data_IF_543956151773
#
_entry.id   IF_543956151773
#
_cell.length_a   1.000
_cell.length_b   1.000
_cell.length_c   1.000
_cell.angle_alpha   90.00
_cell.angle_beta   90.00
_cell.angle_gamma   90.00
#
_symmetry.space_group_name_H-M   'P 1'
#
loop_
_entity.id
_entity.type
_entity.pdbx_description
1 polymer ?
#
# COMPACT_ATOMS: atom_id res chain seq x y z
N UNK A 1 15.80 8.73 19.87
CA UNK A 1 14.80 9.36 19.20
C UNK A 1 14.22 8.38 18.03
N UNK A 2 13.11 7.98 17.43
CA UNK A 2 12.62 7.20 16.42
C UNK A 2 12.79 8.68 15.44
N UNK A 3 13.51 8.30 13.75
CA UNK A 3 13.21 9.35 13.30
C UNK A 3 11.61 9.81 12.75
N UNK A 4 11.60 10.84 11.81
CA UNK A 4 10.49 11.26 11.44
C UNK A 4 10.15 11.10 9.81
N UNK A 5 9.05 10.88 9.45
CA UNK A 5 8.92 10.71 8.00
C UNK A 5 7.59 11.60 7.84
N UNK A 6 7.96 12.68 7.09
CA UNK A 6 6.78 13.36 6.55
C UNK A 6 5.55 12.61 6.42
N UNK A 7 4.33 13.46 6.56
CA UNK A 7 3.15 12.65 6.15
C UNK A 7 2.86 12.79 4.99
N UNK A 8 2.91 13.83 4.24
CA UNK A 8 2.36 13.99 2.40
C UNK A 8 3.50 12.08 1.99
N UNK A 9 5.01 12.18 2.06
CA UNK A 9 5.80 11.53 1.64
C UNK A 9 5.00 10.10 2.14
N UNK A 10 4.50 10.09 2.77
CA UNK A 10 3.63 8.57 3.59
C UNK A 10 2.53 8.35 3.03
N UNK A 11 2.13 9.22 3.42
CA UNK A 11 0.52 8.82 2.25
C UNK A 11 0.88 8.57 1.03
N UNK A 12 1.58 9.44 0.33
CA UNK A 12 1.46 8.78 -1.04
C UNK A 12 2.20 8.07 -1.31
N UNK A 13 3.36 7.58 -0.91
CA UNK A 13 4.02 6.07 -0.95
C UNK A 13 2.32 4.91 -0.86
N UNK A 14 1.78 5.18 0.41
CA UNK A 14 0.34 4.66 0.82
C UNK A 14 -0.21 4.52 -0.07
N UNK A 15 -1.06 4.94 -0.62
CA UNK A 15 -2.03 5.29 -1.85
C UNK A 15 -1.33 4.51 -2.88
N UNK A 16 0.19 4.79 -3.46
CA UNK A 16 1.20 3.97 -4.24
C UNK A 16 0.60 2.55 -4.14
N UNK A 17 1.60 2.39 -3.40
CA UNK A 17 1.66 1.32 -2.51
C UNK A 17 -0.38 0.23 -2.97
N UNK A 18 -1.24 0.81 -2.26
CA UNK A 18 -2.64 0.19 -2.46
C UNK A 18 -2.73 -0.27 -4.08
N UNK A 19 -2.59 0.38 -4.91
CA UNK A 19 -2.61 0.28 -5.93
C UNK A 19 -1.89 -0.12 -6.77
N UNK A 20 -0.03 -0.46 -6.25
CA UNK A 20 0.48 -1.47 -7.11
C UNK A 20 0.07 -3.18 -6.00
N UNK A 21 -0.36 -3.01 -4.94
CA UNK A 21 -0.40 -4.24 -4.47
C UNK A 21 -2.10 -4.65 -4.95
N UNK A 22 -3.30 -3.57 -4.76
CA UNK A 22 -4.17 -4.33 -5.58
C UNK A 22 -4.25 -5.41 -7.15
N UNK A 23 -3.82 -4.18 -7.51
CA UNK A 23 -3.60 -4.36 -9.38
C UNK A 23 -2.83 -6.17 -9.40
N UNK A 24 -1.83 -6.37 -8.58
CA UNK A 24 -0.67 -6.98 -8.29
C UNK A 24 -1.66 -8.34 -8.25
N UNK A 25 -2.40 -7.90 -6.88
CA UNK A 25 -3.41 -9.36 -6.15
C UNK A 25 -4.29 -9.87 -7.53
N UNK A 26 -4.92 -9.49 -8.31
CA UNK A 26 -5.69 -9.93 -9.56
C UNK A 26 -4.91 -10.42 -10.93
N UNK A 27 -3.64 -9.88 -11.08
CA UNK A 27 -2.43 -9.94 -12.04
C UNK A 27 -2.36 -11.66 -12.04
N UNK A 28 -2.12 -11.49 -10.69
CA UNK A 28 -1.27 -12.96 -10.29
C UNK A 28 -2.34 -13.83 -9.99
N UNK A 29 -3.26 -14.01 -9.76
CA UNK A 29 -4.62 -14.78 -9.71
C UNK A 29 -4.99 -14.96 -11.27
N UNK A 30 -4.78 -14.06 -12.73
CA UNK A 30 -5.22 -14.55 -14.03
C UNK A 30 -3.49 -14.84 -14.53
N UNK A 31 -2.37 -14.91 -14.27
CA UNK A 31 -1.39 -14.93 -14.93
C UNK A 31 -0.34 -15.63 -14.15
N UNK A 32 -0.42 -16.85 -14.31
CA UNK A 32 -0.14 -18.01 -13.01
C UNK A 32 1.66 -18.16 -13.30
N UNK A 33 2.53 -18.30 -12.34
CA UNK A 33 3.98 -17.88 -12.56
C UNK A 33 4.62 -16.83 -12.03
N UNK A 34 5.41 -16.10 -12.96
CA UNK A 34 6.63 -15.42 -12.35
C UNK A 34 6.54 -14.73 -13.93
N UNK A 35 5.76 -14.64 -15.02
CA UNK A 35 5.93 -14.20 -15.95
C UNK A 35 6.10 -12.54 -15.67
N UNK A 36 6.91 -11.95 -15.78
CA UNK A 36 7.00 -10.62 -16.00
C UNK A 36 6.93 -9.82 -16.83
N UNK A 37 6.65 -10.56 -18.01
CA UNK A 37 6.49 -10.00 -19.37
C UNK A 37 5.28 -9.59 -19.54
N UNK A 38 4.42 -10.54 -19.30
CA UNK A 38 3.08 -11.09 -19.37
C UNK A 38 2.34 -9.85 -18.36
N UNK A 39 2.67 -10.30 -17.10
CA UNK A 39 2.09 -9.71 -15.97
C UNK A 39 2.74 -7.46 -16.06
N UNK A 40 3.36 -7.57 -16.52
CA UNK A 40 3.90 -5.77 -16.88
C UNK A 40 3.27 -6.05 -18.51
N UNK A 41 2.63 -6.83 -19.26
CA UNK A 41 2.10 -5.93 -20.45
C UNK A 41 1.01 -4.61 -20.18
N UNK A 42 0.56 -4.08 -21.32
CA UNK A 42 -0.02 -3.11 -20.55
C UNK A 42 -1.99 -3.35 -21.05
N UNK A 43 -1.85 -4.66 -21.96
CA UNK A 43 -2.61 -5.15 -22.26
C UNK A 43 -3.49 -5.75 -21.32
N UNK A 44 -2.92 -6.91 -20.70
CA UNK A 44 -3.03 -7.32 -19.62
C UNK A 44 -3.43 -6.58 -18.30
N UNK A 45 -2.66 -5.79 -17.68
CA UNK A 45 -3.26 -4.76 -16.97
C UNK A 45 -4.60 -4.07 -17.00
N UNK A 46 -4.46 -3.48 -18.24
CA UNK A 46 -5.72 -2.42 -18.78
C UNK A 46 -6.76 -3.59 -18.47
N UNK A 47 -6.95 -4.95 -18.99
CA UNK A 47 -8.00 -5.67 -18.73
C UNK A 47 -8.15 -6.34 -17.09
N UNK A 48 -7.45 -6.67 -16.84
CA UNK A 48 -7.46 -6.67 -15.00
C UNK A 48 -8.35 -5.26 -14.64
N UNK A 49 -7.77 -4.13 -14.53
CA UNK A 49 -8.41 -3.02 -14.48
C UNK A 49 -9.69 -2.81 -14.72
N UNK A 50 -10.10 -3.17 -16.36
CA UNK A 50 -11.55 -2.94 -16.94
C UNK A 50 -11.96 -3.97 -16.03
N UNK A 51 -12.46 -4.88 -15.93
CA UNK A 51 -12.99 -6.41 -15.32
C UNK A 51 -13.16 -5.81 -13.69
N UNK A 52 -12.59 -4.97 -13.13
CA UNK A 52 -12.57 -4.95 -11.90
C UNK A 52 -12.47 -3.51 -11.09
N UNK A 53 -12.37 -2.83 -12.22
CA UNK A 53 -12.48 -0.92 -11.57
C UNK A 53 -13.59 -0.37 -10.91
N UNK A 54 -14.69 -1.13 -10.76
CA UNK A 54 -15.74 -0.52 -9.61
C UNK A 54 -16.12 -0.89 -8.33
N UNK A 55 -14.62 -2.11 -8.01
CA UNK A 55 -14.72 -2.36 -6.38
C UNK A 55 -13.45 -1.93 -6.05
N UNK A 56 -12.74 -0.94 -7.09
CA UNK A 56 -11.67 -0.83 -6.47
C UNK A 56 -11.62 0.59 -5.60
N UNK A 57 -12.98 1.24 -5.49
CA UNK A 57 -13.16 2.64 -4.51
C UNK A 57 -13.36 2.22 -3.19
N UNK A 58 -13.77 1.22 -3.15
CA UNK A 58 -14.31 0.22 -2.00
C UNK A 58 -13.20 -0.37 -1.18
N UNK A 59 -12.67 -0.91 -2.01
CA UNK A 59 -10.97 -1.32 -0.89
C UNK A 59 -10.35 -0.26 -0.68
N UNK A 60 -10.35 0.66 -1.73
CA UNK A 60 -9.28 2.00 -1.37
C UNK A 60 -10.04 2.36 0.23
N UNK A 61 -11.16 2.24 0.73
CA UNK A 61 -11.79 3.09 1.41
C UNK A 61 -11.44 2.27 2.61
N UNK A 62 -11.42 0.91 2.42
CA UNK A 62 -11.46 -0.20 3.90
C UNK A 62 -10.16 -0.02 3.94
N UNK A 63 -9.35 0.21 2.83
CA UNK A 63 -7.97 -0.66 3.76
C UNK A 63 -7.35 0.86 4.15
N UNK A 64 -7.55 2.46 3.35
CA UNK A 64 -6.33 3.71 3.52
C UNK A 64 -7.47 4.47 4.60
N UNK A 65 -8.63 4.02 4.58
CA UNK A 65 -9.36 5.07 5.65
C UNK A 65 -8.62 4.43 7.12
N UNK A 66 -8.42 3.04 7.79
CA UNK A 66 -7.81 3.25 9.04
C UNK A 66 -6.45 3.01 9.10
N UNK A 67 -5.51 2.88 7.95
CA UNK A 67 -3.97 3.55 7.50
C UNK A 67 -4.19 5.22 7.86
N UNK A 68 -4.69 5.96 6.70
CA UNK A 68 -4.72 7.39 7.49
C UNK A 68 -4.81 7.52 8.71
N UNK A 69 -5.97 7.31 8.97
CA UNK A 69 -6.30 7.35 10.55
C UNK A 69 -5.40 7.38 11.37
N UNK A 70 -4.60 6.24 11.37
CA UNK A 70 -3.42 5.96 12.47
C UNK A 70 -2.54 6.85 11.77
N UNK A 71 -2.23 6.73 10.87
CA UNK A 71 -0.98 7.75 10.46
C UNK A 71 -1.17 9.14 10.92
N UNK A 72 -2.80 9.92 10.96
CA UNK A 72 -2.63 11.14 11.62
C UNK A 72 -3.56 11.89 12.94
N UNK A 73 -3.63 10.19 13.27
CA UNK A 73 -4.22 10.68 14.88
C UNK A 73 -3.16 8.95 15.31
N UNK A 74 -2.29 9.86 16.40
CA UNK A 74 -1.86 9.56 17.27
C UNK A 74 -2.40 8.46 18.61
N UNK A 75 -3.72 9.17 19.09
CA UNK A 75 -4.65 8.40 20.22
C UNK A 75 -5.95 7.85 19.20
N UNK A 76 -6.11 6.86 18.93
CA UNK A 76 -7.01 5.96 18.62
C UNK A 76 -8.62 6.35 19.62
N UNK A 77 -8.76 6.19 20.70
CA UNK A 77 -9.37 6.35 21.58
C UNK A 77 -10.38 7.79 21.50
N UNK A 78 -9.40 9.14 20.95
CA UNK A 78 -9.93 10.26 20.87
C UNK A 78 -10.12 10.30 19.28
N UNK A 79 -9.45 9.60 18.35
CA UNK A 79 -9.60 9.71 17.18
C UNK A 79 -10.97 8.82 17.15
N UNK A 80 -11.81 8.00 17.57
CA UNK A 80 -12.66 7.06 17.32
C UNK A 80 -14.08 8.13 17.99
N UNK A 81 -13.65 8.63 19.13
CA UNK A 81 -14.54 9.48 19.67
C UNK A 81 -15.26 10.56 18.74
N UNK A 82 -14.03 11.39 18.01
CA UNK A 82 -14.25 12.65 16.99
C UNK A 82 -15.03 11.79 16.18
N UNK A 83 -14.41 10.80 15.23
CA UNK A 83 -15.45 10.13 14.34
C UNK A 83 -17.17 9.91 14.47
N UNK A 84 -17.09 9.33 16.15
CA UNK A 84 -18.40 8.92 16.57
C UNK A 84 -19.30 10.44 16.28
N UNK A 85 -18.70 11.39 16.98
CA UNK A 85 -19.03 12.53 17.19
C UNK A 85 -19.85 13.32 15.29
N UNK A 86 -18.77 12.68 14.84
CA UNK A 86 -18.66 14.07 13.15
C UNK A 86 -19.81 13.35 12.59
N UNK A 87 -20.29 12.34 12.42
CA UNK A 87 -20.72 11.00 11.66
C UNK A 87 -21.81 10.52 12.49
N UNK A 88 -22.53 10.71 13.75
CA UNK A 88 -23.41 10.04 14.48
C UNK A 88 -24.89 9.38 14.12
N UNK A 89 -24.97 10.88 13.07
CA UNK A 89 -26.56 10.95 12.78
C UNK A 89 -26.45 11.22 11.01
N UNK A 90 -25.11 10.93 10.47
CA UNK A 90 -25.08 11.36 9.05
C UNK A 90 -24.85 10.06 8.58
N UNK A 91 -25.40 9.59 7.05
CA UNK A 91 -24.46 8.34 6.27
C UNK A 91 -23.42 9.31 5.77
N UNK A 92 -22.28 9.32 6.07
CA UNK A 92 -20.81 9.53 5.47
C UNK A 92 -20.65 8.63 4.30
N UNK A 93 -19.84 9.71 3.35
CA UNK A 93 -19.92 8.88 2.02
C UNK A 93 -17.69 8.82 2.02
N UNK A 94 -17.35 8.26 1.28
CA UNK A 94 -16.33 7.81 1.16
C UNK A 94 -15.40 9.44 1.00
N UNK A 95 -15.43 9.81 0.84
CA UNK A 95 -15.17 10.91 0.47
C UNK A 95 -15.15 12.20 1.95
N UNK A 96 -15.88 12.01 2.83
CA UNK A 96 -15.98 12.65 4.14
C UNK A 96 -15.43 11.60 5.02
N UNK A 97 -15.43 9.84 5.10
CA UNK A 97 -14.54 9.40 5.68
C UNK A 97 -12.66 9.78 5.27
N UNK A 98 -12.68 9.56 4.19
CA UNK A 98 -11.08 9.81 3.84
C UNK A 98 -10.57 11.37 3.90
N UNK A 99 -11.39 12.66 4.13
CA UNK A 99 -10.96 13.85 5.02
C UNK A 99 -10.62 13.26 6.02
N UNK A 100 -12.40 13.04 6.51
CA UNK A 100 -11.49 12.90 8.42
C UNK A 100 -10.42 12.16 8.58
N UNK A 101 -9.65 11.12 7.85
CA UNK A 101 -8.56 10.35 8.21
C UNK A 101 -6.96 11.04 7.91
N UNK A 102 -7.61 12.03 6.71
CA UNK A 102 -6.22 13.37 6.26
C UNK A 102 -6.22 14.32 7.24
N UNK A 103 -7.31 14.43 8.16
CA UNK A 103 -7.04 15.87 9.29
C UNK A 103 -6.77 16.79 8.81
N UNK A 104 -6.63 16.96 7.41
CA UNK A 104 -6.30 18.46 6.73
C UNK A 104 -6.61 18.67 5.64
N UNK A 105 -7.34 19.67 4.88
CA UNK A 105 -7.75 19.23 3.39
C UNK A 105 -6.89 19.38 2.50
N UNK A 106 -5.37 20.04 2.46
CA UNK A 106 -4.32 19.92 1.78
C UNK A 106 -3.78 18.56 1.78
N UNK A 107 -3.94 17.92 3.08
CA UNK A 107 -3.85 16.06 2.77
C UNK A 107 -4.79 15.59 2.22
N UNK A 108 -5.27 15.50 2.45
CA UNK A 108 -6.78 15.18 1.35
C UNK A 108 -6.99 15.39 0.03
N UNK A 109 -6.60 16.53 -0.37
CA UNK A 109 -6.22 16.99 -1.68
C UNK A 109 -5.49 16.58 -2.44
N UNK A 110 -3.98 16.50 -1.41
CA UNK A 110 -2.98 15.41 -2.27
C UNK A 110 -3.36 13.70 -2.32
N UNK A 111 -3.62 13.33 -1.57
CA UNK A 111 -3.83 12.50 -1.45
C UNK A 111 -5.28 12.14 -2.71
N UNK A 112 -6.23 12.99 -2.83
CA UNK A 112 -7.20 12.29 -3.95
C UNK A 112 -6.28 13.03 -5.43
N UNK A 113 -5.22 13.88 -5.42
CA UNK A 113 -4.28 13.89 -6.62
C UNK A 113 -3.53 12.25 -6.62
N UNK A 114 -2.86 11.91 -5.35
CA UNK A 114 -2.50 10.55 -5.42
C UNK A 114 -2.85 9.58 -6.08
N UNK A 115 -4.49 9.26 -5.95
CA UNK A 115 -5.47 8.24 -6.28
C UNK A 115 -5.55 8.45 -7.45
N UNK A 116 -5.36 9.56 -7.80
CA UNK A 116 -6.35 9.48 -9.49
C UNK A 116 -5.04 9.66 -10.30
N UNK A 117 -3.67 9.89 -10.19
CA UNK A 117 -2.76 9.29 -10.76
C UNK A 117 -2.38 8.15 -10.79
N UNK A 118 -2.47 7.30 -9.60
CA UNK A 118 -2.16 5.88 -9.55
C UNK A 118 -3.60 4.92 -10.47
N UNK A 119 -4.70 5.75 -10.27
CA UNK A 119 -5.41 4.81 -10.86
C UNK A 119 -5.71 5.36 -12.63
N UNK A 120 -5.45 6.08 -12.98
CA UNK A 120 -4.96 6.75 -14.64
C UNK A 120 -3.77 6.12 -15.22
N UNK A 121 -2.55 6.05 -14.27
CA UNK A 121 -1.78 4.79 -15.07
C UNK A 121 -2.42 3.29 -15.05
N UNK A 122 -3.16 2.95 -14.36
CA UNK A 122 -3.34 1.72 -14.23
C UNK A 122 -4.51 1.34 -15.40
N UNK A 123 -5.32 1.90 -15.80
CA UNK A 123 -6.12 2.19 -16.96
C UNK A 123 -5.57 2.55 -17.88
N UNK A 124 -3.93 3.23 -18.15
CA UNK A 124 -3.36 3.33 -19.44
C UNK A 124 -2.42 1.79 -19.56
N UNK A 125 -2.53 1.08 -18.79
CA UNK A 125 -2.38 -0.13 -18.77
C UNK A 125 -0.48 -0.65 -18.12
N UNK A 126 -0.15 0.36 -17.01
CA UNK A 126 1.18 0.75 -16.48
C UNK A 126 1.07 1.52 -14.98
N UNK A 127 1.98 0.15 -14.24
CA UNK A 127 2.13 0.99 -12.77
C UNK A 127 2.96 2.49 -13.06
N UNK A 128 2.86 2.92 -11.88
CA UNK A 128 3.84 4.39 -11.67
C UNK A 128 4.84 3.69 -11.40
N UNK A 129 5.99 4.18 -12.16
CA UNK A 129 7.37 3.98 -11.51
C UNK A 129 7.88 4.61 -10.02
N UNK A 130 9.01 4.09 -9.73
CA UNK A 130 9.27 4.57 -8.45
C UNK A 130 9.86 5.88 -8.85
N UNK A 131 10.89 6.90 -10.37
CA UNK A 131 11.15 7.91 -10.57
C UNK A 131 10.40 8.71 -10.59
N UNK A 132 8.85 8.27 -11.67
CA UNK A 132 7.84 9.25 -11.87
C UNK A 132 7.59 9.63 -10.54
N UNK A 133 7.16 8.47 -9.34
CA UNK A 133 6.55 8.94 -8.00
C UNK A 133 7.61 9.81 -7.11
N UNK A 134 9.15 9.28 -6.97
CA UNK A 134 10.39 10.83 -6.52
C UNK A 134 10.05 12.01 -7.35
N UNK A 135 9.58 12.33 -8.27
CA UNK A 135 9.97 13.44 -9.74
C UNK A 135 8.49 14.33 -9.18
N UNK A 136 7.40 13.62 -8.60
CA UNK A 136 5.91 14.58 -8.71
C UNK A 136 4.96 14.11 -7.54
N UNK A 137 5.65 13.43 -6.55
CA UNK A 137 4.76 13.22 -5.32
C UNK A 137 4.67 14.65 -4.16
N UNK A 138 3.57 14.55 -3.51
CA UNK A 138 3.56 16.16 -2.61
C UNK A 138 4.44 16.16 -1.58
N UNK A 139 5.61 17.02 -1.49
CA UNK A 139 6.26 17.56 -0.07
C UNK A 139 5.91 17.79 0.67
N UNK A 140 4.52 18.54 0.48
CA UNK A 140 3.44 19.29 1.17
C UNK A 140 4.17 20.24 2.15
N UNK A 141 3.77 20.15 3.80
CA UNK A 141 4.20 20.51 4.80
C UNK A 141 4.87 19.86 5.84
N UNK A 142 6.42 20.39 5.56
CA UNK A 142 7.62 19.59 6.35
C UNK A 142 7.12 19.58 7.88
N UNK A 143 6.40 19.99 8.20
CA UNK A 143 6.03 19.67 10.17
C UNK A 143 5.29 18.66 10.17
N UNK A 144 4.84 18.44 9.08
CA UNK A 144 3.59 17.17 9.50
C UNK A 144 4.25 15.96 9.06
N UNK A 145 4.78 15.08 10.44
CA UNK A 145 5.29 13.98 10.51
C UNK A 145 4.78 12.97 11.19
N UNK A 146 5.50 11.72 10.81
CA UNK A 146 4.93 10.43 11.50
C UNK A 146 6.10 10.05 11.79
N UNK A 147 6.11 8.69 12.77
CA UNK A 147 6.68 8.04 13.73
C UNK A 147 7.39 6.93 12.40
N UNK A 148 8.57 6.69 11.97
CA UNK A 148 9.16 6.18 11.15
C UNK A 148 8.61 5.06 11.17
N UNK A 149 8.87 3.31 12.38
CA UNK A 149 8.54 2.13 12.87
C UNK A 149 7.05 2.09 12.24
N UNK A 150 6.15 3.14 12.99
CA UNK A 150 4.75 3.40 12.55
C UNK A 150 4.34 3.63 11.49
N UNK A 151 4.85 4.24 10.10
CA UNK A 151 4.94 4.11 9.19
C UNK A 151 5.26 2.71 8.32
N UNK A 152 6.51 2.20 8.35
CA UNK A 152 6.51 0.65 8.49
C UNK A 152 5.36 -0.03 8.24
N UNK A 153 4.99 -0.11 9.82
CA UNK A 153 3.64 -0.93 9.88
C UNK A 153 2.85 -0.79 9.06
N UNK A 154 1.60 0.58 8.95
CA UNK A 154 1.31 0.98 8.44
C UNK A 154 1.05 0.76 6.42
N UNK A 155 2.59 0.42 6.46
CA UNK A 155 2.93 0.11 4.93
C UNK A 155 2.56 -0.87 4.97
N UNK A 156 3.43 -2.48 5.53
CA UNK A 156 3.00 -3.76 5.32
C UNK A 156 1.58 -4.03 5.37
N UNK A 157 0.90 -3.65 6.35
CA UNK A 157 -0.58 -3.85 6.19
C UNK A 157 -1.41 -3.20 5.03
N UNK A 158 -1.06 -2.30 3.90
CA UNK A 158 -1.69 -1.83 2.98
C UNK A 158 -1.01 -2.54 2.29
N UNK A 159 -0.31 -3.04 1.90
CA UNK A 159 0.29 -3.74 0.63
C UNK A 159 -0.56 -5.14 1.16
N UNK A 160 -0.25 -5.90 1.30
CA UNK A 160 -0.59 -7.02 1.84
C UNK A 160 -2.26 -7.17 2.05
N UNK A 161 -3.14 -6.45 2.64
CA UNK A 161 -4.39 -6.26 2.99
C UNK A 161 -4.87 -5.78 1.36
N UNK A 162 -4.39 -4.97 0.57
CA UNK A 162 -4.20 -4.50 -0.71
C UNK A 162 -4.07 -5.49 -1.92
N UNK A 163 -3.66 -6.65 -1.78
CA UNK A 163 -2.54 -7.45 -2.64
C UNK A 163 -4.40 -8.80 -2.32
N UNK A 164 -4.44 -8.99 -0.76
CA UNK A 164 -5.43 -9.70 -0.38
C UNK A 164 -6.97 -9.31 -1.07
N UNK A 165 -7.17 -8.51 -1.44
CA UNK A 165 -8.39 -7.71 -1.39
C UNK A 165 -8.57 -8.01 -3.07
N UNK A 166 -7.03 -7.32 -4.17
CA UNK A 166 -7.11 -7.66 -4.88
C UNK A 166 -7.10 -9.97 -5.65
N UNK A 167 -6.65 -10.17 -4.64
CA UNK A 167 -6.99 -11.90 -4.94
C UNK A 167 -8.32 -12.25 -4.84
N UNK A 168 -9.01 -11.79 -3.87
CA UNK A 168 -10.75 -11.79 -3.68
C UNK A 168 -11.57 -10.81 -4.97
N UNK A 169 -11.09 -9.51 -5.52
CA UNK A 169 -11.82 -9.33 -6.79
C UNK A 169 -11.64 -10.13 -7.83
N UNK A 170 -10.48 -10.57 -7.88
CA UNK A 170 -10.18 -11.98 -9.09
C UNK A 170 -10.90 -12.78 -9.11
N UNK A 171 -11.83 -13.08 -8.03
CA UNK A 171 -12.57 -14.76 -8.22
C UNK A 171 -12.25 -15.36 -8.09
N UNK A 172 -10.87 -15.71 -8.36
CA UNK A 172 -10.63 -17.00 -8.69
C UNK A 172 -10.34 -17.93 -7.60
N UNK A 173 -10.39 -19.33 -7.68
CA UNK A 173 -10.37 -20.31 -6.60
C UNK A 173 -8.13 -20.27 -5.47
N UNK A 174 -8.05 -19.17 -6.40
CA UNK A 174 -6.15 -18.68 -5.72
C UNK A 174 -6.22 -18.16 -4.48
N UNK A 175 -5.82 -18.59 -3.53
CA UNK A 175 -5.97 -18.02 -2.15
C UNK A 175 -4.73 -17.30 -1.49
N UNK A 176 -3.68 -18.31 -2.35
CA UNK A 176 -2.03 -17.89 -1.93
C UNK A 176 -1.34 -16.51 -2.47
N UNK A 177 -0.98 -16.50 -2.16
CA UNK A 177 0.24 -14.90 -2.35
C UNK A 177 1.32 -15.44 -3.24
N UNK A 178 1.77 -14.07 -4.18
CA UNK A 178 2.80 -14.47 -4.76
C UNK A 178 4.00 -13.79 -4.20
N UNK A 179 4.78 -14.56 -3.47
CA UNK A 179 6.28 -14.29 -2.67
C UNK A 179 7.13 -13.14 -3.55
N UNK A 180 7.03 -13.86 -4.80
CA UNK A 180 8.43 -12.99 -5.36
C UNK A 180 7.24 -11.24 -5.65
N UNK A 181 6.11 -11.05 -5.91
CA UNK A 181 5.50 -10.11 -6.15
C UNK A 181 5.60 -9.06 -4.81
N UNK A 182 5.27 -9.75 -3.49
CA UNK A 182 4.89 -9.18 -2.09
C UNK A 182 6.34 -8.83 -1.84
N UNK A 183 7.48 -9.82 -1.91
CA UNK A 183 8.56 -9.18 -1.41
C UNK A 183 9.13 -8.07 -2.42
N UNK A 184 9.14 -7.85 -3.21
CA UNK A 184 9.29 -7.02 -4.40
C UNK A 184 8.73 -5.52 -4.04
N UNK A 185 7.30 -5.73 -4.07
CA UNK A 185 6.28 -4.30 -3.90
C UNK A 185 6.90 -4.06 -2.23
N UNK A 186 7.48 -5.19 -1.16
CA UNK A 186 8.09 -4.55 0.34
C UNK A 186 8.76 -4.11 -0.17
N UNK A 187 10.14 -3.94 -0.76
CA UNK A 187 11.26 -3.96 -1.13
C UNK A 187 11.24 -2.35 -1.37
N UNK A 188 10.49 -1.86 -2.81
CA UNK A 188 10.19 -0.84 -3.16
C UNK A 188 9.94 0.07 -2.92
N UNK A 189 8.58 -0.07 -2.02
CA UNK A 189 7.73 1.00 -1.43
C UNK A 189 8.18 1.06 0.02
N UNK A 190 9.10 0.34 0.85
CA UNK A 190 9.91 0.57 1.69
C UNK A 190 11.17 1.62 1.77
N UNK A 191 11.85 1.84 0.50
CA UNK A 191 12.86 2.11 -0.20
C UNK A 191 12.19 3.71 -0.30
N UNK A 192 11.09 3.75 -1.26
CA UNK A 192 10.28 5.11 -1.46
C UNK A 192 9.98 5.75 0.12
N UNK A 193 9.30 5.00 1.03
CA UNK A 193 8.70 5.45 2.14
C UNK A 193 10.40 5.86 3.16
N UNK A 194 11.45 5.15 3.08
CA UNK A 194 12.51 5.90 3.71
C UNK A 194 13.32 6.82 3.21
N UNK A 195 13.79 6.56 1.44
CA UNK A 195 14.83 7.52 1.01
C UNK A 195 14.31 8.34 -0.15
N UNK A 196 14.62 8.97 -0.54
CA UNK A 196 14.43 10.13 -1.22
C UNK A 196 14.85 9.86 -2.56
N UNK A 197 15.64 8.50 -2.68
CA UNK A 197 16.26 8.28 -4.23
C UNK A 197 15.86 6.47 -4.64
N UNK A 198 16.14 6.34 -5.63
CA UNK A 198 16.43 4.66 -5.85
C UNK A 198 17.54 4.20 -5.31
N UNK A 199 17.47 2.95 -5.37
CA UNK A 199 18.94 2.34 -4.62
C UNK A 199 20.15 2.40 -4.82
N UNK A 200 21.16 2.99 -4.13
CA UNK A 200 22.47 3.29 -4.99
C UNK A 200 23.63 2.14 -4.99
N UNK A 201 23.48 1.37 -4.16
CA UNK A 201 24.22 0.29 -4.44
C UNK A 201 23.73 -0.83 -5.63
N UNK A 202 24.72 -1.83 -6.72
CA UNK A 202 24.54 -2.70 -7.42
C UNK A 202 23.96 -4.09 -6.67
N UNK A 203 23.52 -4.07 -5.41
CA UNK A 203 23.17 -4.82 -4.50
C UNK A 203 22.29 -6.20 -5.48
N UNK A 204 22.88 -7.17 -5.04
CA UNK A 204 21.76 -8.53 -5.41
C UNK A 204 21.31 -9.38 -4.47
N UNK A 205 22.11 -9.31 -3.02
CA UNK A 205 21.52 -10.28 -2.03
C UNK A 205 19.62 -9.31 -1.10
N UNK A 206 18.57 -9.88 -1.55
CA UNK A 206 17.52 -9.56 -1.33
C UNK A 206 17.72 -9.03 0.16
N UNK A 207 17.93 -9.51 1.01
CA UNK A 207 18.44 -9.61 2.30
C UNK A 207 19.35 -8.03 3.10
N UNK A 208 20.65 -7.37 1.96
CA UNK A 208 21.28 -6.85 2.21
C UNK A 208 20.52 -5.57 1.10
N UNK A 209 19.42 -5.98 0.17
CA UNK A 209 18.74 -4.69 -0.15
C UNK A 209 17.51 -4.03 0.90
N UNK A 210 16.90 -5.11 1.92
CA UNK A 210 15.93 -4.86 2.73
C UNK A 210 16.73 -4.15 3.65
N UNK A 211 18.00 -4.53 4.11
CA UNK A 211 18.95 -3.17 4.78
C UNK A 211 19.23 -2.05 4.67
N UNK A 212 19.57 -1.84 3.47
CA UNK A 212 19.72 -1.04 3.05
C UNK A 212 18.13 0.20 2.59
N UNK A 213 17.36 -0.15 2.19
CA UNK A 213 15.91 0.16 2.37
C UNK A 213 15.72 0.42 3.74
N UNK A 214 15.52 -0.15 4.65
CA UNK A 214 15.11 0.29 5.45
C UNK A 214 15.98 1.35 6.37
N UNK A 215 17.56 1.07 6.34
CA UNK A 215 18.29 1.82 6.66
C UNK A 215 19.02 1.88 7.72
N UNK A 216 18.40 0.97 8.41
CA UNK A 216 19.03 0.23 9.95
C UNK A 216 18.33 -0.70 10.25
N UNK A 217 18.65 -1.69 11.43
CA UNK A 217 18.59 -3.21 11.92
C UNK A 217 17.00 -3.27 12.60
N UNK A 218 16.61 -1.96 13.20
CA UNK A 218 15.21 -1.56 14.33
C UNK A 218 14.48 -2.08 13.20
N UNK A 219 14.46 -1.05 12.12
CA UNK A 219 13.12 -0.55 10.95
C UNK A 219 12.92 -1.92 10.23
N UNK A 220 14.23 -2.74 9.87
CA UNK A 220 14.19 -4.13 9.17
C UNK A 220 13.19 -5.10 9.86
N UNK A 221 13.63 -5.57 11.16
CA UNK A 221 12.66 -6.02 12.51
C UNK A 221 11.13 -5.28 12.68
N UNK A 222 11.10 -4.26 12.58
CA UNK A 222 10.06 -3.98 12.54
C UNK A 222 9.02 -4.33 10.72
N UNK A 223 10.16 -4.11 9.81
CA UNK A 223 9.39 -4.54 8.63
C UNK A 223 8.62 -5.76 8.55
N UNK A 224 9.79 -7.35 8.98
CA UNK A 224 9.43 -8.46 8.72
C UNK A 224 8.64 -8.98 9.90
N UNK A 225 8.53 -8.22 10.80
CA UNK A 225 7.48 -8.60 12.47
C UNK A 225 6.02 -8.10 11.57
N UNK A 226 5.98 -6.94 11.07
CA UNK A 226 4.95 -6.37 11.07
C UNK A 226 4.26 -7.54 9.79
N UNK A 227 5.20 -7.86 8.63
CA UNK A 227 5.12 -9.08 7.48
C UNK A 227 4.12 -10.38 8.27
N UNK A 228 4.66 -10.68 8.85
CA UNK A 228 4.44 -11.94 9.90
C UNK A 228 2.62 -11.96 10.50
N UNK A 229 2.40 -10.59 11.18
CA UNK A 229 1.83 -10.67 12.08
C UNK A 229 0.64 -9.97 11.16
N UNK A 230 0.56 -9.51 10.10
CA UNK A 230 -0.27 -8.88 9.14
C UNK A 230 -0.59 -9.87 8.21
N UNK A 231 0.29 -11.07 7.90
CA UNK A 231 -0.12 -12.13 7.11
C UNK A 231 -1.08 -13.16 8.16
N UNK A 232 -0.94 -13.75 9.45
CA UNK A 232 -1.50 -14.62 10.47
C UNK A 232 -2.70 -13.29 10.37
N UNK A 233 -2.93 -12.41 10.61
CA UNK A 233 -4.35 -11.66 10.29
C UNK A 233 -5.08 -12.86 9.79
N UNK A 234 -4.43 -11.46 8.01
CA UNK A 234 -5.19 -12.37 7.00
C UNK A 234 -5.20 -13.74 6.96
N UNK A 235 -4.19 -14.83 6.79
CA UNK A 235 -4.77 -16.23 7.12
C UNK A 235 -6.55 -16.43 8.05
N UNK A 236 -6.22 -15.66 9.53
CA UNK A 236 -7.32 -16.14 10.03
C UNK A 236 -8.59 -15.38 9.66
N UNK A 237 -8.34 -14.26 8.86
CA UNK A 237 -9.84 -13.01 8.36
C UNK A 237 -10.27 -13.47 7.06
N UNK A 238 -9.54 -14.20 6.09
CA UNK A 238 -9.12 -14.05 4.99
C UNK A 238 -9.55 -15.29 4.12
N UNK A 239 -8.41 -16.47 4.80
CA UNK A 239 -8.56 -17.72 4.81
C UNK A 239 -7.03 -17.41 3.55
N UNK A 240 -6.15 -16.74 3.44
CA UNK A 240 -5.25 -16.42 2.62
C UNK A 240 -4.10 -17.91 2.95
N UNK A 241 -3.47 -18.11 2.19
CA UNK A 241 -1.88 -18.86 2.16
C UNK A 241 -0.49 -18.20 1.62
N UNK A 242 0.57 -18.94 2.48
CA UNK A 242 1.65 -18.06 2.85
C UNK A 242 2.60 -18.03 1.39
N UNK A 243 1.70 -19.50 0.58
CA UNK A 243 2.46 -19.59 -0.74
C UNK A 243 1.48 -20.63 -1.40
N UNK A 244 1.63 -20.60 -2.75
CA UNK A 244 1.25 -21.63 -3.29
C UNK A 244 1.63 -23.33 -2.94
N UNK A 245 1.25 -23.65 -2.31
CA UNK A 245 1.48 -25.39 -1.60
C UNK A 245 1.73 -26.40 -2.94
N UNK A 246 2.15 -25.68 -4.27
CA UNK A 246 1.89 -26.60 -5.15
C UNK A 246 2.96 -26.04 -6.22
N UNK A 247 3.79 -26.32 -5.65
CA UNK A 247 5.75 -27.15 -6.07
C UNK A 247 5.79 -28.23 -5.39
N UNK A 248 5.36 -29.11 -5.42
CA UNK A 248 6.13 -30.12 -6.42
C UNK A 248 5.40 -31.37 -6.16
#
# INVERSE_FOLDING_TARGET
MSKKINSYKAMSVLTRGFFEAFANGIIDCQIIGNDFKKKHNPQNIKQAMLEHYEEISAHFLDIMFPALARLNYPDEKKMQEKLKKEFTDKQADMAQYLRFACKTDKLYEAMVNEYKRNFNRLLQGQFTSIEEHIEVYPRGLQLSVVDEQMAIVILVRVLLKAYAAGIKASKTAKRSFNQVSIYRMLLLNTQLLMNDSSFKSEEEDLMALFKEACGNEENLNVLFNSLDETYKELVKEDGIIAGDEQSN
#
